data_IF_002579349363
#
_entry.id   IF_002579349363
#
_cell.length_a   1.000
_cell.length_b   1.000
_cell.length_c   1.000
_cell.angle_alpha   90.00
_cell.angle_beta   90.00
_cell.angle_gamma   90.00
#
_symmetry.space_group_name_H-M   'P 1'
#
loop_
_entity.id
_entity.type
_entity.pdbx_description
1 polymer ?
#
# COMPACT_ATOMS: atom_id res chain seq x y z
N UNK A 1 -2.65 -30.02 40.23
CA UNK A 1 -3.16 -29.39 38.75
C UNK A 1 -1.86 -28.31 39.04
N UNK A 2 -1.48 -27.64 39.14
CA UNK A 2 -0.63 -26.67 38.99
C UNK A 2 1.21 -27.47 38.64
N UNK A 3 1.14 -28.70 39.42
CA UNK A 3 2.47 -29.50 39.06
C UNK A 3 2.33 -30.30 37.46
N UNK A 4 1.03 -30.30 37.27
CA UNK A 4 0.92 -31.04 35.90
C UNK A 4 0.89 -30.08 34.56
N UNK A 5 1.21 -28.38 35.02
CA UNK A 5 0.90 -27.91 33.95
C UNK A 5 1.67 -26.68 33.91
N UNK A 6 3.05 -27.51 35.10
CA UNK A 6 4.05 -26.70 35.33
C UNK A 6 4.41 -25.03 35.54
N UNK A 7 3.08 -24.54 36.14
CA UNK A 7 2.73 -23.62 37.13
C UNK A 7 3.30 -23.11 38.44
N UNK A 8 3.96 -24.27 38.80
CA UNK A 8 4.35 -24.52 40.62
C UNK A 8 5.71 -23.71 40.82
N UNK A 9 6.43 -23.11 40.02
CA UNK A 9 7.38 -22.17 40.33
C UNK A 9 7.14 -21.18 41.10
N UNK A 10 7.71 -20.75 42.06
CA UNK A 10 7.00 -19.99 43.92
C UNK A 10 8.69 -18.63 43.34
N UNK A 11 8.04 -17.60 44.05
CA UNK A 11 9.42 -16.69 44.56
C UNK A 11 10.26 -16.92 45.70
N UNK A 12 11.75 -16.94 45.47
CA UNK A 12 12.39 -17.85 46.99
C UNK A 12 11.68 -16.58 47.97
N UNK A 13 12.24 -17.17 48.93
CA UNK A 13 11.40 -17.40 50.19
C UNK A 13 10.23 -16.75 50.26
N UNK A 14 8.94 -16.82 49.29
CA UNK A 14 7.49 -16.63 48.87
C UNK A 14 6.55 -18.06 48.94
N UNK A 15 5.19 -17.94 50.02
CA UNK A 15 4.19 -18.91 49.18
C UNK A 15 3.56 -18.58 48.27
N UNK A 16 3.71 -17.51 47.53
CA UNK A 16 3.49 -16.90 46.14
C UNK A 16 4.24 -17.31 45.04
N UNK A 17 3.04 -18.11 43.76
CA UNK A 17 3.39 -18.53 42.66
C UNK A 17 3.87 -17.48 41.95
N UNK A 18 4.74 -17.81 41.02
CA UNK A 18 4.98 -16.64 39.80
C UNK A 18 3.80 -16.61 38.78
N UNK A 19 3.24 -17.43 38.32
CA UNK A 19 2.34 -17.71 37.47
C UNK A 19 0.96 -17.97 37.97
N UNK A 20 -0.03 -17.22 38.21
CA UNK A 20 -1.10 -16.99 39.28
C UNK A 20 -2.55 -16.58 37.79
N UNK A 21 -3.48 -16.90 38.02
CA UNK A 21 -4.83 -16.10 37.64
C UNK A 21 -4.85 -14.77 37.43
N UNK A 22 -4.19 -14.03 38.66
CA UNK A 22 -3.46 -12.49 37.84
C UNK A 22 -2.86 -12.18 37.04
N UNK A 23 -2.02 -13.21 37.23
CA UNK A 23 -0.68 -12.95 35.78
C UNK A 23 -1.29 -13.20 34.29
N UNK A 24 -1.94 -13.93 34.23
CA UNK A 24 -2.69 -14.31 33.17
C UNK A 24 -3.73 -12.93 32.98
N UNK A 25 -4.47 -12.51 34.16
CA UNK A 25 -5.22 -11.32 33.66
C UNK A 25 -3.82 -9.67 33.79
N UNK A 26 -3.00 -9.79 34.39
CA UNK A 26 -1.95 -8.66 33.59
C UNK A 26 -1.61 -9.01 32.37
N UNK A 27 -1.32 -9.85 32.03
CA UNK A 27 -1.02 -10.35 30.77
C UNK A 27 -1.80 -9.81 29.79
N UNK A 28 -3.31 -10.17 29.60
CA UNK A 28 -4.08 -9.79 28.96
C UNK A 28 -4.52 -8.04 28.82
N UNK A 29 -4.15 -7.50 29.83
CA UNK A 29 -4.02 -6.02 30.24
C UNK A 29 -3.34 -5.08 29.49
N UNK A 30 -1.99 -5.69 29.65
CA UNK A 30 -1.07 -5.35 29.03
C UNK A 30 -1.62 -5.45 27.39
N UNK A 31 -1.51 -6.54 26.92
CA UNK A 31 -1.83 -6.99 25.27
C UNK A 31 -3.26 -6.04 24.78
N UNK A 32 -4.19 -6.09 25.59
CA UNK A 32 -5.21 -4.93 25.20
C UNK A 32 -4.59 -3.43 25.41
N UNK A 33 -4.12 -3.52 26.49
CA UNK A 33 -3.82 -1.35 26.46
C UNK A 33 -2.61 -1.42 25.28
N UNK A 34 -1.66 -1.93 25.12
CA UNK A 34 -0.91 -1.94 23.89
C UNK A 34 -1.52 -1.72 21.95
N UNK A 35 -2.77 -2.83 22.36
CA UNK A 35 -3.30 -2.73 21.11
C UNK A 35 -4.32 -1.25 21.10
N UNK A 36 -5.14 -0.98 21.94
CA UNK A 36 -6.57 -0.06 22.05
C UNK A 36 -6.53 0.77 22.97
N UNK A 37 -5.41 0.90 23.66
CA UNK A 37 -5.56 1.79 24.85
C UNK A 37 -5.97 1.45 26.19
N UNK A 38 -5.63 1.99 27.23
CA UNK A 38 -5.76 1.39 28.80
C UNK A 38 -7.09 1.16 29.27
N UNK A 39 -8.03 2.09 28.50
CA UNK A 39 -9.36 2.13 28.96
C UNK A 39 -10.47 1.37 28.01
N UNK A 40 -9.93 0.72 26.95
CA UNK A 40 -9.98 -0.96 26.58
C UNK A 40 -10.14 -1.83 27.51
N UNK A 41 -9.01 -2.11 27.35
CA UNK A 41 -8.31 -2.83 28.55
C UNK A 41 -9.16 -2.91 29.95
N UNK A 42 -9.05 -1.76 30.92
CA UNK A 42 -9.69 -2.03 31.75
C UNK A 42 -11.13 -2.09 32.05
N UNK A 43 -12.08 -1.73 30.88
CA UNK A 43 -13.52 -2.26 30.66
C UNK A 43 -13.42 -3.57 30.12
N UNK A 44 -12.60 -4.34 29.84
CA UNK A 44 -12.90 -5.77 29.89
C UNK A 44 -12.73 -6.48 30.96
N UNK A 45 -11.26 -6.39 31.66
CA UNK A 45 -11.55 -6.61 32.79
C UNK A 45 -12.16 -5.99 33.95
N UNK A 46 -13.41 -4.99 34.24
CA UNK A 46 -14.31 -5.47 35.08
C UNK A 46 -13.32 -4.29 35.98
N UNK A 47 -12.12 -3.49 35.53
CA UNK A 47 -11.80 -2.51 36.38
C UNK A 47 -12.48 -1.24 35.87
N UNK A 48 -12.21 -0.29 37.59
CA UNK A 48 -12.89 1.10 37.28
C UNK A 48 -11.64 2.12 36.73
N UNK A 49 -11.72 2.40 35.36
CA UNK A 49 -11.34 2.98 34.66
C UNK A 49 -11.18 4.79 35.35
N UNK A 50 -10.30 5.46 34.99
CA UNK A 50 -10.52 7.18 34.97
C UNK A 50 -11.73 7.99 34.78
N UNK A 51 -12.62 7.42 33.46
CA UNK A 51 -13.10 7.94 32.62
C UNK A 51 -13.98 7.21 32.45
N UNK A 52 -14.89 6.06 32.55
CA UNK A 52 -15.85 4.91 32.21
C UNK A 52 -16.84 5.47 31.85
N UNK A 53 -16.94 6.89 32.39
CA UNK A 53 -18.22 7.16 31.16
C UNK A 53 -18.82 7.60 30.18
N UNK A 54 -17.33 8.19 29.83
CA UNK A 54 -16.97 8.70 28.16
C UNK A 54 -16.39 7.20 27.16
N UNK A 55 -15.85 6.30 28.21
CA UNK A 55 -15.75 5.49 27.45
C UNK A 55 -17.17 4.11 26.55
N UNK A 56 -17.74 4.48 25.43
CA UNK A 56 -18.95 4.00 25.11
C UNK A 56 -18.31 3.77 23.53
N UNK A 57 -18.50 2.48 23.91
CA UNK A 57 -17.72 1.93 22.80
C UNK A 57 -18.87 0.90 22.23
N UNK A 58 -19.54 0.49 21.25
CA UNK A 58 -20.67 -0.35 20.64
C UNK A 58 -20.47 -1.51 21.25
N UNK A 59 -21.07 -2.52 21.46
CA UNK A 59 -20.95 -4.05 21.16
C UNK A 59 -20.00 -4.46 20.38
N UNK A 60 -20.52 -4.34 18.98
CA UNK A 60 -19.94 -4.48 17.71
C UNK A 60 -18.42 -4.18 17.18
N UNK A 61 -18.02 -2.73 17.81
CA UNK A 61 -16.59 -2.12 17.81
C UNK A 61 -15.91 -2.52 18.88
N UNK A 62 -16.63 -3.03 20.20
CA UNK A 62 -15.80 -3.70 21.05
C UNK A 62 -15.44 -5.00 21.07
N UNK A 63 -16.10 -5.80 19.79
CA UNK A 63 -16.11 -7.28 19.53
C UNK A 63 -15.00 -7.09 18.31
N UNK A 64 -14.69 -6.47 16.98
CA UNK A 64 -14.00 -6.17 16.15
C UNK A 64 -12.50 -5.93 16.92
N UNK A 65 -12.57 -4.97 17.57
CA UNK A 65 -11.05 -4.71 19.00
C UNK A 65 -10.93 -6.25 18.57
N UNK A 66 -11.57 -7.03 19.38
CA UNK A 66 -11.45 -8.41 20.90
C UNK A 66 -10.82 -8.88 19.53
N UNK A 67 -11.10 -9.31 17.97
CA UNK A 67 -10.70 -9.97 17.33
C UNK A 67 -8.90 -9.68 16.55
N UNK A 68 -9.42 -8.64 16.56
CA UNK A 68 -7.55 -7.59 16.45
C UNK A 68 -6.68 -8.32 17.40
N UNK A 69 -7.42 -8.21 18.82
CA UNK A 69 -6.35 -8.54 19.53
C UNK A 69 -6.15 -10.11 20.30
N UNK A 70 -6.96 -10.66 19.91
CA UNK A 70 -7.23 -12.40 19.95
C UNK A 70 -5.71 -12.95 19.88
N UNK A 71 -5.24 -12.37 18.50
CA UNK A 71 -3.81 -13.25 18.20
C UNK A 71 -2.61 -13.26 18.98
N UNK A 72 -2.91 -11.80 19.79
CA UNK A 72 -1.57 -11.55 20.52
C UNK A 72 -1.66 -12.18 22.10
N UNK A 73 -3.05 -12.63 22.22
CA UNK A 73 -3.23 -13.18 23.60
C UNK A 73 -3.59 -14.63 23.74
N UNK A 74 -3.73 -15.34 22.42
CA UNK A 74 -3.56 -16.80 22.04
C UNK A 74 -2.07 -17.20 21.91
N UNK A 75 -2.44 -18.33 22.03
CA UNK A 75 -0.70 -19.18 22.04
C UNK A 75 -0.60 -20.11 20.37
N UNK A 76 -2.10 -20.67 19.85
CA UNK A 76 -2.69 -21.07 18.65
C UNK A 76 -2.01 -20.41 17.61
N UNK A 77 -0.86 -21.14 16.97
CA UNK A 77 -0.08 -21.03 15.52
C UNK A 77 -1.27 -20.28 14.34
N UNK A 78 -2.43 -21.37 14.59
CA UNK A 78 -3.08 -22.00 13.61
C UNK A 78 -3.84 -20.41 12.79
N UNK A 79 -4.06 -19.66 14.19
CA UNK A 79 -4.89 -18.29 13.99
C UNK A 79 -4.21 -17.27 13.60
N UNK A 80 -2.68 -17.56 14.25
CA UNK A 80 -2.26 -16.15 13.75
C UNK A 80 -1.26 -16.62 12.20
N UNK A 81 -1.02 -17.54 11.68
CA UNK A 81 -1.13 -17.53 10.62
C UNK A 81 -2.28 -17.71 9.87
N UNK A 82 -3.10 -17.86 10.15
CA UNK A 82 -4.13 -17.56 9.54
C UNK A 82 -4.60 -15.60 8.61
N UNK A 83 -3.97 -14.98 9.90
CA UNK A 83 -4.19 -13.71 9.76
C UNK A 83 -2.97 -13.20 8.93
N UNK A 84 -2.37 -13.60 8.97
CA UNK A 84 -1.03 -13.03 8.01
C UNK A 84 -0.78 -13.69 6.90
N UNK A 85 -2.19 -14.80 6.46
CA UNK A 85 -2.29 -15.32 5.31
C UNK A 85 -3.06 -14.06 4.91
N UNK A 86 -3.95 -13.79 5.25
CA UNK A 86 -4.86 -12.94 4.97
C UNK A 86 -4.68 -11.12 4.78
N UNK A 87 -3.37 -11.36 5.41
CA UNK A 87 -3.20 -9.73 5.22
C UNK A 87 -2.26 -9.87 3.69
N UNK A 88 -1.20 -11.18 3.65
CA UNK A 88 -0.54 -11.14 2.48
C UNK A 88 -1.38 -11.69 1.06
N UNK A 89 -2.59 -12.16 1.39
CA UNK A 89 -3.70 -12.17 0.07
C UNK A 89 -4.11 -10.52 -0.31
N UNK A 90 -4.35 -9.66 0.84
CA UNK A 90 -4.87 -8.46 0.51
C UNK A 90 -3.86 -7.69 -0.31
N UNK A 91 -2.65 -8.51 0.35
CA UNK A 91 -1.52 -7.63 -0.25
C UNK A 91 -1.27 -7.59 -1.68
N UNK A 92 -0.94 -8.88 -1.76
CA UNK A 92 -1.05 -9.66 -3.21
C UNK A 92 -1.93 -9.26 -4.06
N UNK A 93 -2.98 -8.83 -3.70
CA UNK A 93 -3.86 -8.54 -4.64
C UNK A 93 -4.16 -6.85 -5.04
N UNK A 94 -3.87 -6.53 -3.64
CA UNK A 94 -3.17 -4.55 -4.24
C UNK A 94 -2.05 -5.07 -5.29
N UNK A 95 -0.80 -5.37 -4.91
CA UNK A 95 0.11 -5.60 -5.87
C UNK A 95 0.04 -6.43 -7.47
N UNK A 96 -0.81 -6.80 -7.35
CA UNK A 96 -1.71 -7.77 -8.90
C UNK A 96 -2.39 -6.32 -9.84
N UNK A 97 -3.29 -5.93 -9.11
CA UNK A 97 -3.61 -4.81 -9.71
C UNK A 97 -2.72 -3.98 -9.98
N UNK A 98 -1.61 -3.08 -9.27
CA UNK A 98 -0.65 -2.42 -9.62
C UNK A 98 0.10 -2.55 -10.86
N UNK A 99 0.49 -4.23 -10.94
CA UNK A 99 1.00 -4.79 -11.71
C UNK A 99 0.53 -4.81 -13.25
N UNK A 100 -0.97 -5.26 -13.81
CA UNK A 100 -1.65 -4.60 -14.21
C UNK A 100 -1.75 -3.26 -14.81
N UNK A 101 -1.45 -2.60 -13.87
CA UNK A 101 -1.95 -0.44 -14.33
C UNK A 101 -0.45 -0.63 -14.90
N UNK A 102 0.71 -1.03 -14.31
CA UNK A 102 1.91 -0.66 -14.93
C UNK A 102 1.88 -1.15 -16.76
N UNK A 103 1.24 -2.59 -16.51
CA UNK A 103 1.36 -3.23 -17.89
C UNK A 103 0.83 -2.53 -18.95
N UNK A 104 -0.69 -1.62 -18.43
CA UNK A 104 -1.51 -0.89 -19.13
C UNK A 104 -1.05 0.18 -19.81
N UNK A 105 0.11 0.91 -18.94
CA UNK A 105 0.84 2.25 -19.54
C UNK A 105 1.90 2.17 -19.98
N UNK A 106 2.96 0.67 -20.08
CA UNK A 106 3.98 0.14 -20.99
C UNK A 106 3.10 -0.10 -22.30
N UNK A 107 2.00 -0.02 -22.47
CA UNK A 107 1.45 -0.74 -23.54
C UNK A 107 1.02 0.74 -24.20
N UNK A 108 0.94 1.84 -23.31
CA UNK A 108 0.43 3.17 -24.05
C UNK A 108 1.81 3.75 -24.11
N UNK A 109 3.15 3.93 -23.30
CA UNK A 109 3.58 4.49 -23.98
C UNK A 109 4.45 3.94 -25.04
N UNK A 110 4.38 2.66 -25.32
CA UNK A 110 5.18 1.62 -26.62
C UNK A 110 3.60 2.60 -27.80
N UNK A 111 2.90 2.35 -27.77
CA UNK A 111 2.09 2.42 -28.97
C UNK A 111 2.25 4.30 -29.18
N UNK A 112 2.41 5.03 -28.06
CA UNK A 112 2.55 6.38 -28.27
C UNK A 112 4.55 6.59 -29.16
N UNK A 113 5.42 5.57 -28.84
CA UNK A 113 6.76 5.80 -28.99
C UNK A 113 6.60 5.29 -30.91
N UNK A 114 5.30 4.34 -31.29
CA UNK A 114 5.68 4.09 -32.14
C UNK A 114 4.55 5.32 -33.24
N UNK A 115 4.07 5.82 -32.93
CA UNK A 115 3.56 6.92 -33.53
C UNK A 115 4.25 8.36 -33.61
N UNK A 116 4.84 8.51 -32.80
CA UNK A 116 6.34 9.55 -32.73
C UNK A 116 6.95 9.00 -33.83
N UNK A 117 7.83 8.01 -34.14
CA UNK A 117 8.73 7.41 -35.17
C UNK A 117 7.69 7.47 -36.62
N UNK A 118 6.60 7.12 -36.71
CA UNK A 118 6.34 7.67 -37.62
C UNK A 118 5.52 8.89 -38.34
N UNK A 119 5.25 9.99 -36.85
CA UNK A 119 5.17 11.33 -37.56
C UNK A 119 6.73 11.53 -37.99
N UNK A 120 7.93 11.88 -36.81
CA UNK A 120 9.53 11.92 -37.77
C UNK A 120 9.54 11.37 -39.03
N UNK A 121 9.17 10.29 -39.41
CA UNK A 121 9.70 9.79 -40.98
C UNK A 121 8.54 10.47 -42.03
N UNK A 122 6.95 11.36 -41.50
CA UNK A 122 6.14 11.73 -42.42
C UNK A 122 6.72 13.18 -42.30
N UNK A 123 7.21 13.36 -41.51
CA UNK A 123 7.87 14.86 -41.38
C UNK A 123 9.23 15.16 -42.34
N UNK A 124 10.13 14.16 -41.98
CA UNK A 124 11.76 14.06 -42.83
C UNK A 124 10.91 13.92 -44.46
N UNK A 125 9.76 13.02 -45.08
CA UNK A 125 9.06 12.94 -46.20
C UNK A 125 8.81 14.55 -46.78
N UNK A 126 7.80 15.32 -46.26
CA UNK A 126 7.12 16.49 -46.21
C UNK A 126 8.15 17.33 -46.50
N UNK A 127 9.37 17.51 -45.36
CA UNK A 127 11.16 18.56 -45.83
C UNK A 127 11.18 18.06 -46.93
N UNK A 128 11.53 16.45 -47.27
CA UNK A 128 12.12 16.70 -48.57
C UNK A 128 11.50 16.77 -49.58
N UNK A 129 10.36 17.12 -49.97
CA UNK A 129 9.52 17.24 -50.98
C UNK A 129 9.33 18.44 -50.84
N UNK A 130 9.38 19.20 -49.82
CA UNK A 130 9.45 20.65 -49.86
C UNK A 130 10.82 21.46 -50.84
N UNK A 131 11.93 20.63 -50.30
CA UNK A 131 13.45 20.74 -50.62
C UNK A 131 12.89 20.72 -52.30
N UNK A 132 12.49 19.92 -52.24
CA UNK A 132 12.71 19.44 -53.82
C UNK A 132 11.69 20.26 -54.98
N UNK A 133 10.86 20.38 -54.61
CA UNK A 133 9.93 21.54 -55.14
C UNK A 133 10.76 22.83 -55.26
N UNK A 134 11.31 23.68 -54.20
CA UNK A 134 12.14 24.69 -54.06
C UNK A 134 13.38 24.77 -54.78
N UNK A 135 14.16 23.43 -55.12
CA UNK A 135 14.99 22.88 -56.16
C UNK A 135 14.64 23.36 -57.06
N UNK A 136 13.52 23.03 -57.40
CA UNK A 136 12.94 23.25 -58.83
C UNK A 136 12.56 24.54 -59.61
N UNK A 137 12.24 24.77 -58.46
CA UNK A 137 11.75 26.69 -58.58
C UNK A 137 12.96 27.73 -58.97
N UNK A 138 13.87 27.13 -57.92
CA UNK A 138 15.29 27.66 -58.18
C UNK A 138 16.41 27.32 -59.34
N UNK A 139 15.79 26.22 -60.03
CA UNK A 139 16.20 25.61 -61.06
C UNK A 139 15.97 26.54 -62.97
N UNK A 140 14.29 26.83 -62.61
CA UNK A 140 14.05 27.58 -63.59
C UNK A 140 14.54 28.54 -63.68
N UNK A 141 14.82 29.07 -65.17
CA UNK A 141 15.14 30.77 -65.03
C UNK A 141 14.91 31.27 -65.49
N UNK A 142 13.41 31.24 -65.81
CA UNK A 142 12.82 32.47 -65.83
C UNK A 142 12.03 32.77 -64.18
N UNK A 143 12.11 31.60 -63.41
CA UNK A 143 12.09 32.60 -62.34
C UNK A 143 13.13 33.20 -61.24
N UNK A 144 14.29 33.18 -61.75
CA UNK A 144 15.51 33.77 -61.16
C UNK A 144 15.33 34.86 -61.87
N UNK A 145 14.86 35.36 -63.13
CA UNK A 145 14.90 36.30 -64.11
C UNK A 145 13.83 37.56 -62.89
N UNK A 146 12.45 36.65 -62.76
CA UNK A 146 12.00 37.43 -61.96
C UNK A 146 12.07 37.88 -60.97
N UNK A 147 12.68 37.16 -59.96
CA UNK A 147 13.61 37.21 -58.82
C UNK A 147 14.48 38.44 -58.66
N UNK A 148 15.35 38.96 -59.91
CA UNK A 148 16.31 39.45 -60.08
C UNK A 148 16.23 40.86 -60.29
N UNK A 149 14.93 41.06 -61.26
CA UNK A 149 13.42 42.25 -61.46
C UNK A 149 12.94 42.74 -60.36
N UNK A 150 12.42 42.20 -59.44
CA UNK A 150 11.85 42.63 -57.90
C UNK A 150 13.11 42.89 -57.27
N UNK A 151 14.38 42.63 -57.14
CA UNK A 151 15.39 43.49 -56.58
C UNK A 151 15.84 44.71 -56.98
N UNK A 152 15.55 44.73 -58.38
CA UNK A 152 16.11 46.52 -59.01
C UNK A 152 14.99 47.70 -58.73
N UNK A 153 13.92 47.49 -58.00
CA UNK A 153 13.12 48.51 -57.60
C UNK A 153 13.20 48.64 -56.13
#
# INVERSE_FOLDING_TARGET
MRKKTELDTKYDNSTVHKITLHSFRAFFETQASNTHGLEYAHALIGHSGYMEQYYRLSNEDRLEKYIELEPKITIGEDFRNQIKIDKQSKKISELEENTQKIEELESTIQTLQNNLKNRDKDWESSVVKLFEEQAKKFSDPNYIKELQEKEKL
#
